data_IF_983238920592
#
_entry.id   IF_983238920592
#
_cell.length_a   1.000
_cell.length_b   1.000
_cell.length_c   1.000
_cell.angle_alpha   90.00
_cell.angle_beta   90.00
_cell.angle_gamma   90.00
#
_symmetry.space_group_name_H-M   'P 1'
#
loop_
_entity.id
_entity.type
_entity.pdbx_description
1 polymer ?
#
# COMPACT_ATOMS: atom_id res chain seq x y z
N UNK A 1 27.16 12.40 7.34
CA UNK A 1 25.92 11.89 6.43
C UNK A 1 24.88 11.88 7.22
N UNK A 2 23.61 12.92 6.60
CA UNK A 2 22.68 13.00 7.22
C UNK A 2 21.37 12.12 6.44
N UNK A 3 21.18 10.96 7.53
CA UNK A 3 19.95 9.93 7.41
C UNK A 3 18.74 10.15 7.05
N UNK A 4 17.99 11.69 6.43
CA UNK A 4 16.94 12.26 6.28
C UNK A 4 15.77 11.71 5.85
N UNK A 5 15.85 10.31 5.52
CA UNK A 5 14.78 9.33 4.50
C UNK A 5 14.29 8.11 5.02
N UNK A 6 14.32 7.48 6.47
CA UNK A 6 14.27 6.42 6.81
C UNK A 6 12.91 6.24 7.36
N UNK A 7 11.45 7.21 7.16
CA UNK A 7 10.26 7.14 7.26
C UNK A 7 9.66 7.07 5.96
N UNK A 8 8.36 6.66 5.86
CA UNK A 8 7.37 6.84 4.75
C UNK A 8 6.53 7.70 5.66
N UNK A 9 6.28 8.98 4.87
CA UNK A 9 5.41 9.52 5.41
C UNK A 9 3.58 8.89 5.12
N UNK A 10 2.37 9.41 5.50
CA UNK A 10 1.29 8.83 5.85
C UNK A 10 0.99 8.10 4.03
N UNK A 11 1.35 9.24 3.57
CA UNK A 11 0.66 9.29 1.92
C UNK A 11 1.64 7.81 1.75
N UNK A 12 3.15 7.85 1.38
CA UNK A 12 3.96 6.90 1.14
C UNK A 12 3.55 5.63 1.76
N UNK A 13 3.39 5.33 2.74
CA UNK A 13 2.54 4.37 3.13
C UNK A 13 1.44 3.78 2.70
N UNK A 14 0.28 4.46 2.59
CA UNK A 14 -0.31 4.14 2.07
C UNK A 14 -0.25 3.96 0.42
N UNK A 15 0.28 4.31 -0.42
CA UNK A 15 0.95 3.57 -1.65
C UNK A 15 1.81 2.43 -1.91
N UNK A 16 1.80 2.24 -1.28
CA UNK A 16 2.92 1.11 -0.89
C UNK A 16 2.11 0.16 -0.72
N UNK A 17 1.11 0.20 0.53
CA UNK A 17 0.19 -0.96 0.96
C UNK A 17 -0.59 -1.17 -0.70
N UNK A 18 -1.03 0.34 -1.30
CA UNK A 18 -1.76 -0.47 -2.63
C UNK A 18 -0.85 -1.08 -3.83
N UNK A 19 0.31 -0.70 -3.73
CA UNK A 19 1.34 -1.88 -4.27
C UNK A 19 1.30 -3.16 -4.26
N UNK A 20 1.34 -3.38 -3.10
CA UNK A 20 1.38 -4.88 -2.17
C UNK A 20 0.03 -5.48 -2.36
N UNK A 21 -1.02 -5.14 -3.02
CA UNK A 21 -2.57 -4.97 -2.83
C UNK A 21 -2.52 -5.67 -4.45
N UNK A 22 -1.75 -4.75 -5.33
CA UNK A 22 -1.92 -4.97 -6.49
C UNK A 22 -1.09 -6.28 -6.94
N UNK A 23 0.17 -6.66 -6.33
CA UNK A 23 1.51 -7.21 -6.75
C UNK A 23 0.18 -9.09 -5.71
N UNK A 24 -0.15 -8.62 -5.00
CA UNK A 24 -0.93 -10.32 -4.18
C UNK A 24 -2.30 -10.60 -5.37
N UNK A 25 -2.56 -9.89 -6.24
CA UNK A 25 -3.65 -10.52 -7.35
C UNK A 25 -2.61 -11.19 -8.81
N UNK A 26 -1.25 -10.84 -9.02
CA UNK A 26 -0.40 -11.12 -9.35
C UNK A 26 -1.34 -10.73 -11.14
N UNK A 27 -1.91 -9.50 -11.16
CA UNK A 27 -2.54 -8.54 -11.94
C UNK A 27 -1.96 -7.57 -11.75
N UNK A 28 -0.70 -6.30 -12.01
CA UNK A 28 -0.58 -5.24 -12.25
C UNK A 28 -1.56 -4.90 -13.57
N UNK A 29 -2.54 -4.49 -13.33
CA UNK A 29 -3.43 -3.71 -13.96
C UNK A 29 -2.83 -2.35 -14.76
N UNK A 30 -2.35 -1.78 -15.80
CA UNK A 30 -1.91 -0.56 -15.97
C UNK A 30 -2.71 0.37 -15.59
N UNK A 31 -3.86 0.14 -15.35
CA UNK A 31 -5.00 1.46 -14.79
C UNK A 31 -5.06 1.54 -13.39
N UNK A 32 -4.89 0.33 -13.01
CA UNK A 32 -4.41 0.48 -11.25
C UNK A 32 -2.78 1.11 -10.93
N UNK A 33 -1.74 0.75 -11.55
CA UNK A 33 -0.52 1.41 -11.52
C UNK A 33 -0.94 3.28 -11.87
N UNK A 34 -1.75 2.97 -13.10
CA UNK A 34 -1.63 4.57 -13.32
C UNK A 34 -2.72 5.31 -12.27
N UNK A 35 -3.30 4.86 -12.01
CA UNK A 35 -4.56 5.43 -11.06
C UNK A 35 -3.96 5.80 -9.82
N UNK A 36 -2.05 4.90 -9.14
CA UNK A 36 -1.72 4.80 -7.95
C UNK A 36 -0.36 6.44 -8.63
N UNK A 37 -0.44 6.70 -9.66
CA UNK A 37 0.62 7.18 -9.75
C UNK A 37 -0.26 8.55 -10.34
N UNK A 38 -1.18 8.59 -10.39
CA UNK A 38 -2.16 10.00 -10.29
C UNK A 38 -1.76 10.31 -8.90
N UNK A 39 -1.77 9.56 -8.10
CA UNK A 39 -1.99 10.12 -6.44
C UNK A 39 -0.69 10.59 -5.70
N UNK A 40 0.06 10.29 -6.37
CA UNK A 40 1.43 11.27 -5.97
C UNK A 40 2.40 11.33 -6.73
N UNK A 41 3.61 12.21 -6.54
CA UNK A 41 4.60 12.65 -7.67
C UNK A 41 5.08 11.60 -8.43
N UNK A 42 5.71 11.60 -9.70
CA UNK A 42 6.27 9.89 -10.20
C UNK A 42 7.90 10.26 -9.63
N UNK A 43 8.34 10.95 -9.36
CA UNK A 43 9.82 10.49 -8.40
C UNK A 43 9.91 9.91 -7.11
N UNK A 44 8.29 10.60 -6.31
CA UNK A 44 8.22 9.38 -4.88
C UNK A 44 7.45 8.21 -5.37
N UNK A 45 6.67 8.01 -6.84
CA UNK A 45 6.42 6.29 -7.31
C UNK A 45 7.34 5.76 -7.18
N UNK A 46 8.22 6.24 -8.34
CA UNK A 46 9.44 5.62 -9.09
C UNK A 46 10.21 5.01 -7.59
N UNK A 47 10.09 5.84 -6.67
CA UNK A 47 11.29 5.25 -5.43
C UNK A 47 10.35 4.14 -4.65
N UNK A 48 9.34 4.25 -4.66
CA UNK A 48 8.81 3.21 -3.66
C UNK A 48 8.45 2.40 -3.98
N UNK A 49 8.23 2.32 -5.98
CA UNK A 49 8.09 1.36 -6.69
C UNK A 49 9.38 0.76 -7.17
N UNK A 50 10.34 1.10 -7.22
CA UNK A 50 11.61 0.34 -7.29
C UNK A 50 11.75 -0.05 -5.77
N UNK A 51 11.82 0.44 -4.55
CA UNK A 51 12.06 -0.52 -3.10
C UNK A 51 10.68 -1.71 -3.19
N UNK A 52 9.67 -1.09 -3.77
CA UNK A 52 8.45 -2.41 -3.17
C UNK A 52 8.87 -3.32 -4.30
N UNK A 53 9.65 -3.28 -5.87
CA UNK A 53 9.91 -4.32 -6.56
C UNK A 53 11.32 -5.12 -6.23
N UNK A 54 11.91 -4.34 -5.55
CA UNK A 54 13.47 -5.55 -4.83
C UNK A 54 13.14 -5.96 -3.14
N UNK A 55 11.70 -5.98 -3.07
CA UNK A 55 11.21 -6.28 -1.75
C UNK A 55 10.31 -7.57 -2.11
N UNK A 56 10.57 -8.52 -1.01
CA UNK A 56 9.45 -9.90 -1.09
C UNK A 56 8.39 -9.69 -0.07
N UNK A 57 7.51 -10.17 -0.07
CA UNK A 57 6.31 -9.94 0.21
C UNK A 57 6.04 -9.97 1.51
N UNK A 58 7.02 -10.90 2.33
CA UNK A 58 6.98 -10.81 4.10
C UNK A 58 8.16 -9.22 4.12
N UNK A 59 9.00 -8.61 3.76
CA UNK A 59 9.95 -7.86 3.95
C UNK A 59 8.55 -6.52 3.77
N UNK A 60 7.92 -6.34 2.61
CA UNK A 60 6.84 -5.34 2.62
C UNK A 60 5.50 -5.49 3.46
N UNK A 61 5.05 -6.79 3.84
CA UNK A 61 4.70 -6.29 5.22
C UNK A 61 5.23 -5.88 6.65
N UNK A 62 6.90 -6.40 6.70
CA UNK A 62 7.27 -5.66 8.25
C UNK A 62 7.56 -4.51 7.97
N UNK A 63 7.66 -3.96 7.14
CA UNK A 63 7.66 -2.32 6.57
C UNK A 63 6.27 -1.50 6.96
N UNK A 64 5.20 -2.13 6.37
CA UNK A 64 4.20 -1.88 6.21
C UNK A 64 4.12 -1.50 8.02
N UNK A 65 4.02 -3.13 8.67
CA UNK A 65 3.62 -2.86 10.01
C UNK A 65 4.53 -1.76 11.24
N UNK A 66 5.90 -1.88 10.75
CA UNK A 66 6.76 -1.10 11.55
C UNK A 66 6.68 0.33 11.17
N UNK A 67 5.95 0.88 9.87
CA UNK A 67 5.65 2.04 10.09
C UNK A 67 4.21 2.88 10.27
N UNK A 68 3.05 1.66 10.14
CA UNK A 68 1.45 1.98 10.85
C UNK A 68 2.36 2.15 12.77
N UNK A 69 3.13 1.03 13.31
CA UNK A 69 2.99 0.84 14.53
C UNK A 69 3.91 2.54 15.12
N UNK A 70 4.80 2.75 13.92
CA UNK A 70 5.80 3.91 14.40
C UNK A 70 4.68 5.43 14.26
N UNK A 71 3.82 5.07 13.16
CA UNK A 71 2.44 6.45 12.86
C UNK A 71 1.98 6.48 14.20
N UNK A 72 1.78 5.55 15.03
CA UNK A 72 0.59 5.69 16.48
C UNK A 72 -0.67 5.92 15.26
N UNK A 73 -1.46 4.90 14.21
CA UNK A 73 -2.48 5.06 13.31
C UNK A 73 -3.63 4.93 14.72
N UNK A 74 -4.07 5.63 14.92
CA UNK A 74 -5.37 5.63 15.43
C UNK A 74 -6.23 5.01 14.40
N UNK A 75 -7.48 3.68 15.70
CA UNK A 75 -8.48 2.72 15.04
C UNK A 75 -9.20 4.13 13.67
N UNK A 76 -9.70 4.91 13.83
CA UNK A 76 -10.17 5.94 13.03
C UNK A 76 -9.42 5.98 11.81
N UNK A 77 -8.11 6.46 11.78
CA UNK A 77 -7.23 6.46 10.78
C UNK A 77 -6.87 5.17 9.67
N UNK A 78 -6.97 4.34 10.53
CA UNK A 78 -6.69 2.65 9.90
C UNK A 78 -8.33 2.57 9.26
N UNK A 79 -9.25 2.65 10.10
CA UNK A 79 -10.38 2.22 9.45
C UNK A 79 -10.55 3.58 7.90
N UNK A 80 -10.14 4.07 7.99
CA UNK A 80 -10.08 5.68 6.98
C UNK A 80 -9.13 5.14 5.91
N UNK A 81 -8.01 4.25 5.80
CA UNK A 81 -6.68 3.75 5.29
C UNK A 81 -7.65 2.52 4.13
N UNK A 82 -8.18 1.72 5.14
CA UNK A 82 -9.20 0.15 5.15
C UNK A 82 -10.34 0.80 3.93
N UNK A 83 -10.92 2.03 3.71
CA UNK A 83 -11.93 2.60 3.61
C UNK A 83 -11.59 3.14 1.87
N UNK A 84 -10.21 3.95 1.93
CA UNK A 84 -9.69 4.15 0.78
C UNK A 84 -9.01 3.39 -0.20
N UNK A 85 -8.30 2.03 0.30
CA UNK A 85 -8.04 0.97 -0.26
C UNK A 85 -8.95 0.40 -0.67
N UNK A 86 -10.43 0.14 0.06
CA UNK A 86 -11.35 -0.96 -0.95
C UNK A 86 -11.69 0.38 -1.88
N UNK A 87 -12.19 1.47 -1.48
CA UNK A 87 -12.71 2.33 -2.87
C UNK A 87 -12.26 2.42 -3.93
N UNK A 88 -10.80 2.31 -3.86
CA UNK A 88 -9.94 2.64 -5.12
C UNK A 88 -10.01 0.97 -5.68
N UNK A 89 -10.23 0.12 -5.35
CA UNK A 89 -10.31 -1.73 -5.59
C UNK A 89 -11.71 -1.54 -5.98
N UNK A 90 -12.91 -0.72 -5.35
CA UNK A 90 -13.93 -0.97 -6.06
C UNK A 90 -14.23 -0.33 -7.05
N UNK A 91 -13.24 0.63 -7.81
CA UNK A 91 -13.55 1.54 -9.00
C UNK A 91 -13.03 0.70 -10.32
N UNK A 92 -12.51 -0.28 -10.09
CA UNK A 92 -12.46 -1.12 -10.95
C UNK A 92 -13.10 -2.26 -11.21
N UNK A 93 -14.54 -2.36 -12.00
CA UNK A 93 -15.03 -3.26 -11.83
C UNK A 93 -14.89 -4.99 -11.90
N UNK A 94 -13.94 -5.15 -11.44
CA UNK A 94 -13.47 -6.71 -11.09
C UNK A 94 -13.21 -6.87 -9.29
N UNK A 95 -14.32 -7.17 -8.86
CA UNK A 95 -14.70 -6.64 -7.75
C UNK A 95 -14.08 -8.34 -6.69
N UNK A 96 -14.36 -9.20 -6.88
CA UNK A 96 -14.41 -10.64 -6.62
C UNK A 96 -13.05 -11.01 -5.74
N UNK A 97 -11.62 -10.86 -6.27
CA UNK A 97 -11.00 -11.66 -5.97
C UNK A 97 -9.77 -10.64 -5.27
N UNK A 98 -9.52 -9.10 -5.59
CA UNK A 98 -8.97 -8.24 -5.12
C UNK A 98 -9.32 -8.41 -3.73
N UNK A 99 -10.65 -8.20 -3.63
CA UNK A 99 -11.10 -8.26 -1.76
C UNK A 99 -10.94 -8.88 -0.92
N UNK A 100 -11.04 -10.21 -1.06
CA UNK A 100 -10.44 -11.06 -0.37
C UNK A 100 -8.89 -11.05 -0.02
N UNK A 101 -8.65 -11.16 -1.01
CA UNK A 101 -6.48 -11.02 -0.36
C UNK A 101 -6.42 -9.92 0.31
N UNK A 102 -6.66 -8.25 -0.03
CA UNK A 102 -7.02 -7.39 0.84
C UNK A 102 -7.52 -7.56 2.07
N UNK A 103 -8.80 -8.10 1.98
CA UNK A 103 -9.18 -7.98 3.74
C UNK A 103 -7.93 -9.31 4.31
N UNK A 104 -7.88 -10.50 3.50
CA UNK A 104 -6.67 -11.00 4.40
C UNK A 104 -5.43 -10.53 4.85
N UNK A 105 -5.15 -9.85 3.75
CA UNK A 105 -3.47 -8.71 4.14
C UNK A 105 -3.66 -7.68 5.30
N UNK A 106 -5.17 -7.15 5.14
CA UNK A 106 -5.17 -6.28 6.13
C UNK A 106 -5.56 -7.14 7.34
N UNK A 107 -6.33 -7.74 7.53
CA UNK A 107 -6.61 -8.74 8.61
C UNK A 107 -5.00 -9.28 9.42
N UNK A 108 -4.27 -9.93 8.66
CA UNK A 108 -2.69 -10.31 9.58
C UNK A 108 -2.03 -8.73 9.54
N UNK A 109 -2.25 -7.41 8.47
CA UNK A 109 -1.48 -6.65 9.66
C UNK A 109 -2.16 -5.88 10.85
N UNK A 110 -3.49 -5.81 11.29
CA UNK A 110 -4.25 -5.53 12.01
C UNK A 110 -4.30 -6.41 13.72
N UNK A 111 -3.54 -7.46 13.65
CA UNK A 111 -3.85 -8.57 14.53
C UNK A 111 -2.50 -8.62 15.03
#
# INVERSE_FOLDING_TARGET
MKNESKYWSKQELKIYILLLCAKADSIESDVEINMIKSKIDSKTFDRLYKEFSCDDEDLCLDKIQSAVAKHEYSNKELKGLRKEIHELFLSDKQYNLKERNLDRLLDTMLY
#
